data_IF_080697461844
#
_entry.id   IF_080697461844
#
_cell.length_a   1.000
_cell.length_b   1.000
_cell.length_c   1.000
_cell.angle_alpha   90.00
_cell.angle_beta   90.00
_cell.angle_gamma   90.00
#
_symmetry.space_group_name_H-M   'P 1'
#
loop_
_entity.id
_entity.type
_entity.pdbx_description
1 polymer ?
#
# COMPACT_ATOMS: atom_id res chain seq x y z
N UNK A 1 8.01 7.57 -2.59
CA UNK A 1 9.17 6.79 -1.91
C UNK A 1 10.02 7.96 -1.26
N UNK A 2 10.80 8.69 -2.34
CA UNK A 2 11.89 9.46 -2.56
C UNK A 2 11.85 10.81 -1.46
N UNK A 3 10.71 12.03 -1.69
CA UNK A 3 9.95 12.40 -1.22
C UNK A 3 9.97 12.29 1.00
N UNK A 4 9.25 11.22 0.78
CA UNK A 4 9.22 10.38 2.10
C UNK A 4 10.38 10.33 3.12
N UNK A 5 11.66 9.94 2.39
CA UNK A 5 12.65 9.31 2.92
C UNK A 5 13.82 11.10 2.87
N UNK A 6 12.81 12.09 2.11
CA UNK A 6 13.71 12.99 2.66
C UNK A 6 12.77 13.95 3.94
N UNK A 7 11.49 13.67 3.80
CA UNK A 7 10.91 14.25 5.13
C UNK A 7 11.84 13.06 6.52
N UNK A 8 11.95 11.92 6.08
CA UNK A 8 12.49 10.99 7.25
C UNK A 8 13.66 11.80 7.58
N UNK A 9 14.52 12.04 6.97
CA UNK A 9 15.90 13.29 6.83
C UNK A 9 15.66 14.28 7.32
N UNK A 10 14.93 15.06 7.08
CA UNK A 10 14.22 15.99 7.68
C UNK A 10 13.84 16.18 9.13
N UNK A 11 13.32 15.37 9.38
CA UNK A 11 12.81 14.80 10.90
C UNK A 11 14.40 14.73 11.71
N UNK A 12 14.80 13.92 11.50
CA UNK A 12 16.41 13.36 11.91
C UNK A 12 17.08 14.66 12.17
N UNK A 13 16.90 15.48 11.11
CA UNK A 13 17.95 16.77 11.57
C UNK A 13 16.97 17.89 12.33
N UNK A 14 16.28 16.85 13.17
CA UNK A 14 15.59 18.27 14.04
C UNK A 14 14.53 19.23 13.73
N UNK A 15 14.13 19.11 12.29
CA UNK A 15 12.90 20.38 11.09
C UNK A 15 11.77 20.04 11.79
N UNK A 16 11.27 21.54 11.62
CA UNK A 16 9.40 21.40 11.79
C UNK A 16 9.16 20.42 10.50
N UNK A 17 7.76 20.35 10.76
CA UNK A 17 7.40 19.64 9.38
C UNK A 17 6.23 20.81 9.10
N UNK A 18 6.70 21.99 9.17
CA UNK A 18 6.35 23.52 8.51
C UNK A 18 7.43 23.36 7.35
N UNK A 19 9.02 23.86 8.14
CA UNK A 19 9.96 24.08 7.53
C UNK A 19 10.57 22.77 6.07
N UNK A 20 10.01 21.65 6.96
CA UNK A 20 10.21 20.50 6.07
C UNK A 20 9.11 20.34 4.67
N UNK A 21 8.16 20.98 4.56
CA UNK A 21 6.94 21.31 4.20
C UNK A 21 7.72 22.25 2.96
N UNK A 22 8.45 23.42 3.47
CA UNK A 22 8.89 24.01 2.69
C UNK A 22 9.92 24.17 1.93
N UNK A 23 10.86 22.91 2.58
CA UNK A 23 11.81 22.64 1.79
C UNK A 23 11.40 21.85 0.49
N UNK A 24 10.40 21.14 0.72
CA UNK A 24 10.12 20.57 0.10
C UNK A 24 9.46 20.72 -1.14
N UNK A 25 8.61 21.97 -0.77
CA UNK A 25 8.14 22.97 -2.23
C UNK A 25 9.30 23.38 -2.80
N UNK A 26 10.20 24.17 -2.17
CA UNK A 26 11.42 24.47 -3.02
C UNK A 26 11.77 23.81 -3.88
N UNK A 27 11.98 22.30 -3.55
CA UNK A 27 13.08 21.15 -4.50
C UNK A 27 11.95 21.03 -5.54
N UNK A 28 10.51 20.25 -5.10
CA UNK A 28 9.33 19.73 -5.85
C UNK A 28 8.31 20.57 -6.54
N UNK A 29 8.51 21.47 -6.19
CA UNK A 29 7.38 22.61 -6.70
C UNK A 29 6.24 22.14 -6.54
N UNK A 30 5.13 22.23 -7.38
CA UNK A 30 3.74 21.52 -7.37
C UNK A 30 3.48 20.19 -7.57
N UNK A 31 4.59 19.48 -7.71
CA UNK A 31 4.88 17.81 -7.40
C UNK A 31 5.05 17.48 -5.84
N UNK A 32 5.46 18.88 -4.87
CA UNK A 32 5.74 18.71 -3.59
C UNK A 32 4.92 17.68 -2.53
N UNK A 33 4.64 16.84 -2.19
CA UNK A 33 3.61 16.18 -1.36
C UNK A 33 2.93 17.02 -0.05
N UNK A 34 1.90 16.53 0.31
CA UNK A 34 0.99 18.14 0.51
C UNK A 34 1.57 18.20 1.85
N UNK A 35 1.54 19.13 2.50
CA UNK A 35 1.26 19.74 4.31
C UNK A 35 0.80 18.45 4.92
N UNK A 36 -0.33 17.88 4.97
CA UNK A 36 -1.03 17.12 5.49
C UNK A 36 0.08 15.55 5.56
N UNK A 37 0.28 15.62 4.39
CA UNK A 37 0.99 14.44 4.58
C UNK A 37 2.34 14.53 5.41
N UNK A 38 3.12 15.16 5.11
CA UNK A 38 4.62 15.80 5.78
C UNK A 38 3.84 15.80 7.40
N UNK A 39 2.95 16.04 7.89
CA UNK A 39 2.12 16.12 9.56
C UNK A 39 2.22 15.07 10.01
N UNK A 40 1.46 14.00 8.84
CA UNK A 40 1.54 12.50 9.41
C UNK A 40 2.56 11.78 9.43
N UNK A 41 3.25 11.81 8.29
CA UNK A 41 4.61 11.34 8.81
C UNK A 41 5.90 11.85 10.24
N UNK A 42 5.39 12.92 10.19
CA UNK A 42 5.73 13.57 11.48
C UNK A 42 6.00 12.94 12.46
N UNK A 43 4.10 12.57 12.69
CA UNK A 43 3.56 12.00 13.32
C UNK A 43 4.02 10.52 13.89
N UNK A 44 4.08 9.87 12.47
CA UNK A 44 4.58 8.39 12.46
C UNK A 44 5.67 8.21 13.12
N UNK A 45 7.01 9.35 12.45
CA UNK A 45 8.45 8.88 13.42
C UNK A 45 7.83 9.24 14.73
N UNK A 46 7.43 10.33 15.54
CA UNK A 46 7.61 10.36 16.80
C UNK A 46 6.83 9.39 17.48
N UNK A 47 6.09 8.65 16.86
CA UNK A 47 5.60 7.39 17.19
C UNK A 47 6.19 6.29 17.19
N UNK A 48 7.60 6.24 16.89
CA UNK A 48 8.61 5.61 16.61
C UNK A 48 8.73 4.31 15.55
N UNK A 49 7.40 4.98 14.08
CA UNK A 49 7.42 4.12 13.07
C UNK A 49 8.73 4.54 11.75
N UNK A 50 9.70 3.95 11.73
CA UNK A 50 10.68 3.61 10.93
C UNK A 50 10.90 3.70 9.71
N UNK A 51 9.74 2.82 9.08
CA UNK A 51 9.97 2.26 7.33
C UNK A 51 8.83 3.75 6.90
N UNK A 52 9.68 4.17 5.58
CA UNK A 52 8.79 4.93 4.62
C UNK A 52 8.23 4.17 3.57
N UNK A 53 8.44 2.87 3.33
CA UNK A 53 7.91 1.83 2.76
C UNK A 53 6.27 2.06 3.17
N UNK A 54 5.46 1.62 1.97
CA UNK A 54 4.02 1.40 2.19
C UNK A 54 3.94 -0.31 2.58
N UNK A 55 3.00 -0.32 3.93
CA UNK A 55 2.82 -1.53 4.69
C UNK A 55 2.11 -2.31 3.28
N UNK A 56 2.21 -3.59 3.14
CA UNK A 56 0.93 -4.41 2.49
C UNK A 56 -0.01 -4.05 2.06
N UNK A 57 -0.24 -3.44 1.09
CA UNK A 57 -2.02 -2.90 1.27
C UNK A 57 -2.83 -4.20 0.88
N UNK A 58 -3.74 -4.04 2.07
CA UNK A 58 -4.64 -5.47 2.36
C UNK A 58 -5.60 -5.16 1.18
N UNK A 59 -4.90 -5.90 0.34
CA UNK A 59 -5.78 -6.55 -1.47
C UNK A 59 -7.47 -6.89 -0.93
N UNK A 60 -8.13 -7.08 -1.96
CA UNK A 60 -9.84 -7.73 -1.84
C UNK A 60 -8.85 -8.74 -1.85
N UNK A 61 -9.51 -9.51 -0.83
CA UNK A 61 -9.22 -10.97 -0.58
C UNK A 61 -10.04 -11.42 -1.78
N UNK A 62 -9.11 -12.61 -2.64
CA UNK A 62 -9.23 -13.49 -3.75
C UNK A 62 -10.70 -14.58 -3.32
N UNK A 63 -12.21 -13.79 -3.83
CA UNK A 63 -12.97 -14.43 -3.18
C UNK A 63 -13.13 -15.75 -4.30
N UNK A 64 -12.78 -15.84 -5.79
CA UNK A 64 -12.78 -16.72 -6.54
C UNK A 64 -11.53 -18.08 -5.81
N UNK A 65 -10.07 -17.84 -5.52
CA UNK A 65 -9.30 -18.91 -5.04
C UNK A 65 -9.47 -19.33 -3.57
N UNK A 66 -10.51 -19.12 -3.02
CA UNK A 66 -10.89 -20.24 -1.75
C UNK A 66 -10.69 -21.46 -1.47
N UNK A 67 -10.19 -22.31 -0.38
CA UNK A 67 -9.86 -23.62 -0.51
C UNK A 67 -10.94 -24.41 -0.93
N UNK A 68 -12.27 -23.70 -0.78
CA UNK A 68 -13.76 -24.23 -0.87
C UNK A 68 -13.93 -24.10 -2.35
N UNK A 69 -13.83 -23.19 -2.77
CA UNK A 69 -14.01 -22.87 -4.35
C UNK A 69 -13.47 -24.23 -5.28
N UNK A 70 -11.99 -24.17 -5.03
CA UNK A 70 -11.18 -24.71 -5.76
C UNK A 70 -11.19 -26.51 -5.29
N UNK A 71 -11.56 -26.79 -4.23
CA UNK A 71 -12.34 -28.15 -3.39
C UNK A 71 -13.49 -28.51 -4.88
N UNK A 72 -14.40 -27.53 -4.52
CA UNK A 72 -15.44 -27.36 -5.57
C UNK A 72 -15.05 -27.75 -7.03
N UNK A 73 -14.52 -27.02 -7.22
CA UNK A 73 -14.38 -27.05 -8.60
C UNK A 73 -13.46 -28.40 -9.10
N UNK A 74 -12.76 -28.90 -7.74
CA UNK A 74 -11.84 -30.39 -7.98
C UNK A 74 -12.75 -31.59 -8.24
N UNK A 75 -13.93 -31.14 -7.53
CA UNK A 75 -15.17 -32.82 -7.31
C UNK A 75 -16.02 -32.25 -9.02
N UNK A 76 -16.05 -31.41 -9.40
CA UNK A 76 -16.66 -30.78 -10.64
C UNK A 76 -15.97 -31.84 -11.77
N UNK A 77 -14.34 -31.65 -11.76
CA UNK A 77 -13.72 -32.15 -12.62
C UNK A 77 -13.18 -33.64 -12.72
N UNK A 78 -13.29 -33.76 -11.12
CA UNK A 78 -13.98 -35.90 -10.98
C UNK A 78 -14.48 -36.19 -11.58
N UNK A 79 -16.00 -35.60 -11.45
CA UNK A 79 -17.06 -36.00 -12.24
C UNK A 79 -17.15 -36.66 -13.49
N UNK A 80 -16.83 -34.90 -14.09
CA UNK A 80 -16.87 -34.81 -15.79
C UNK A 80 -15.95 -34.35 -16.27
N UNK A 81 -14.95 -34.57 -16.53
CA UNK A 81 -13.24 -33.79 -16.89
C UNK A 81 -13.80 -33.49 -18.31
N UNK A 82 -15.45 -33.32 -19.00
CA UNK A 82 -15.83 -33.09 -20.30
C UNK A 82 -16.02 -31.43 -19.84
N UNK A 83 -16.63 -31.05 -18.52
CA UNK A 83 -17.34 -29.82 -17.92
C UNK A 83 -16.47 -28.55 -19.02
N UNK A 84 -17.49 -27.54 -19.59
CA UNK A 84 -16.68 -26.42 -20.09
C UNK A 84 -16.74 -25.03 -19.10
N UNK A 85 -15.38 -24.41 -19.19
CA UNK A 85 -15.37 -23.05 -18.45
C UNK A 85 -16.48 -22.49 -17.74
N UNK A 86 -17.00 -22.33 -18.66
CA UNK A 86 -18.31 -21.58 -18.62
C UNK A 86 -19.68 -22.45 -17.28
N UNK A 87 -19.69 -23.77 -17.49
CA UNK A 87 -20.35 -23.94 -16.97
C UNK A 87 -19.99 -24.96 -14.78
N UNK A 88 -18.19 -24.30 -15.36
CA UNK A 88 -17.71 -24.63 -13.89
C UNK A 88 -17.80 -22.91 -13.55
N UNK A 89 -17.88 -21.94 -14.03
CA UNK A 89 -17.97 -20.15 -13.77
C UNK A 89 -19.33 -20.14 -13.44
N UNK A 90 -20.31 -20.84 -13.52
CA UNK A 90 -22.02 -20.67 -12.83
C UNK A 90 -22.24 -20.87 -11.32
#
# INVERSE_FOLDING_TARGET
MEQRVNIKFCFKLGKTATETHEMLVKVYGVDAVSKKCVFEWFKRFRDGEEDVKDEPRSGRPPTSTTPDNIERVRRMLADDRRLSLRKIAE
#
